data_IF_698825948527
#
_entry.id   IF_698825948527
#
_cell.length_a   1.000
_cell.length_b   1.000
_cell.length_c   1.000
_cell.angle_alpha   90.00
_cell.angle_beta   90.00
_cell.angle_gamma   90.00
#
_symmetry.space_group_name_H-M   'P 1'
#
loop_
_entity.id
_entity.type
_entity.pdbx_description
1 polymer ?
#
# COMPACT_ATOMS: atom_id res chain seq x y z
N UNK A 1 18.07 -18.08 6.33
CA UNK A 1 19.28 -17.40 6.30
C UNK A 1 19.26 -16.25 5.61
N UNK A 2 19.70 -14.80 6.57
CA UNK A 2 20.07 -13.39 6.66
C UNK A 2 20.57 -13.37 5.51
N UNK A 3 20.36 -12.92 4.27
CA UNK A 3 21.05 -12.31 3.25
C UNK A 3 21.57 -10.82 3.89
N UNK A 4 22.79 -10.78 3.37
CA UNK A 4 23.80 -9.85 3.88
C UNK A 4 23.23 -8.28 3.60
N UNK A 5 23.54 -7.10 4.83
CA UNK A 5 22.96 -5.43 3.96
C UNK A 5 23.76 -5.09 2.88
N UNK A 6 22.50 -4.61 2.19
CA UNK A 6 22.88 -4.18 0.64
C UNK A 6 22.56 -2.88 0.67
N UNK A 7 23.35 -1.97 -0.06
CA UNK A 7 22.89 -0.32 -0.48
C UNK A 7 22.64 -0.83 -1.82
N UNK A 8 21.10 -0.39 -1.96
CA UNK A 8 20.71 -0.59 -3.57
C UNK A 8 19.91 0.97 -3.99
N UNK A 9 20.63 0.99 -5.14
CA UNK A 9 19.66 2.37 -6.07
C UNK A 9 19.06 1.29 -6.82
N UNK A 10 17.62 2.10 -6.42
CA UNK A 10 16.12 1.94 -7.25
C UNK A 10 15.85 2.56 -7.95
N UNK A 11 15.42 2.66 -9.48
CA UNK A 11 15.40 3.47 -10.32
C UNK A 11 14.28 3.01 -11.08
N UNK A 12 13.37 4.02 -11.22
CA UNK A 12 12.26 3.93 -12.58
C UNK A 12 13.04 4.46 -13.99
N UNK A 13 13.15 4.07 -15.02
CA UNK A 13 13.61 4.05 -16.32
C UNK A 13 12.50 4.25 -17.16
N UNK A 14 12.99 5.03 -18.24
CA UNK A 14 11.88 5.04 -19.77
C UNK A 14 13.07 4.98 -20.99
N UNK A 15 12.96 5.70 -21.85
CA UNK A 15 13.56 6.22 -22.99
C UNK A 15 15.35 7.01 -22.73
N UNK A 16 15.14 7.57 -21.28
CA UNK A 16 16.37 7.97 -21.34
C UNK A 16 17.22 7.52 -19.93
N UNK A 17 17.43 5.98 -19.67
CA UNK A 17 18.48 5.09 -18.60
C UNK A 17 19.77 6.33 -18.20
N UNK A 18 20.24 7.66 -19.29
CA UNK A 18 21.16 8.18 -18.25
C UNK A 18 21.27 8.19 -16.97
N UNK A 19 19.45 9.03 -16.63
CA UNK A 19 19.04 8.56 -15.39
C UNK A 19 19.51 7.72 -14.16
N UNK A 20 20.20 6.98 -14.56
CA UNK A 20 21.01 6.02 -13.65
C UNK A 20 22.24 6.28 -13.02
N UNK A 21 22.91 6.31 -14.41
CA UNK A 21 24.65 6.95 -14.24
C UNK A 21 24.38 8.33 -13.59
N UNK A 22 23.89 9.44 -14.19
CA UNK A 22 23.69 10.63 -13.31
C UNK A 22 23.38 10.61 -12.06
N UNK A 23 22.47 9.89 -11.60
CA UNK A 23 22.13 9.53 -10.07
C UNK A 23 22.96 8.75 -9.39
N UNK A 24 23.66 7.89 -10.29
CA UNK A 24 24.85 6.85 -9.38
C UNK A 24 25.89 7.82 -9.27
N UNK A 25 26.03 8.77 -10.37
CA UNK A 25 27.59 9.94 -10.20
C UNK A 25 27.30 10.65 -9.15
N UNK A 26 26.19 11.76 -8.89
CA UNK A 26 26.17 12.02 -7.45
C UNK A 26 25.78 11.34 -6.06
N UNK A 27 25.54 10.09 -5.96
CA UNK A 27 25.37 9.43 -5.01
C UNK A 27 26.97 9.04 -4.46
N UNK A 28 27.78 9.16 -5.40
CA UNK A 28 28.86 8.44 -5.38
C UNK A 28 29.98 9.34 -5.04
N UNK A 29 29.63 10.78 -5.67
CA UNK A 29 30.46 12.00 -5.52
C UNK A 29 30.05 12.68 -4.27
N UNK A 30 29.00 12.96 -4.23
CA UNK A 30 28.43 14.10 -3.52
C UNK A 30 28.12 13.66 -1.66
N UNK A 31 27.51 12.65 -2.22
CA UNK A 31 27.02 11.67 -0.94
C UNK A 31 27.84 10.48 0.21
N UNK A 32 28.66 9.87 -0.77
CA UNK A 32 29.75 8.97 -0.40
C UNK A 32 28.55 7.36 -0.24
N UNK A 33 27.78 7.76 -1.06
CA UNK A 33 26.63 6.01 -1.29
C UNK A 33 26.82 5.36 -2.54
N UNK A 34 27.93 4.27 -2.02
CA UNK A 34 28.47 3.53 -3.60
C UNK A 34 27.47 2.46 -3.13
N UNK A 35 26.82 1.98 -4.14
CA UNK A 35 25.34 1.04 -4.21
C UNK A 35 26.16 -0.28 -4.45
N UNK A 36 25.72 -1.31 -3.63
CA UNK A 36 26.16 -2.57 -4.34
C UNK A 36 25.51 -3.38 -5.44
N UNK A 37 24.60 -2.77 -5.34
CA UNK A 37 23.19 -3.57 -6.13
C UNK A 37 22.06 -2.21 -6.68
N UNK A 38 22.52 -2.07 -8.68
CA UNK A 38 21.22 -0.86 -9.09
C UNK A 38 20.44 -1.73 -9.21
N UNK A 39 18.92 -1.61 -9.29
CA UNK A 39 17.68 -2.17 -9.77
C UNK A 39 16.98 -0.83 -10.97
N UNK A 40 16.48 -1.41 -11.63
CA UNK A 40 15.36 -1.15 -12.42
C UNK A 40 14.19 -1.57 -12.88
N UNK A 41 13.24 -0.82 -12.48
CA UNK A 41 11.89 -0.99 -12.92
C UNK A 41 11.26 -0.32 -14.17
N UNK A 42 10.87 -1.20 -15.17
CA UNK A 42 10.69 -0.12 -16.32
C UNK A 42 9.47 -1.22 -17.64
N UNK A 43 9.41 -0.84 -18.40
CA UNK A 43 8.43 -1.50 -19.46
C UNK A 43 9.38 -2.34 -20.37
N UNK A 44 9.11 -3.06 -21.58
CA UNK A 44 10.04 -3.94 -22.28
C UNK A 44 10.76 -2.62 -23.14
N UNK A 45 10.12 -1.66 -23.69
CA UNK A 45 11.21 -0.70 -24.46
C UNK A 45 11.70 -0.50 -23.78
N UNK A 46 11.41 0.01 -22.02
CA UNK A 46 13.07 0.96 -21.42
C UNK A 46 13.81 -0.50 -20.66
N UNK A 47 13.56 -1.48 -20.80
CA UNK A 47 14.46 -2.66 -20.60
C UNK A 47 15.41 -2.61 -21.66
N UNK A 48 15.02 -2.41 -23.39
CA UNK A 48 15.71 -2.73 -24.24
C UNK A 48 16.47 -1.37 -24.41
N UNK A 49 16.30 -0.42 -23.90
CA UNK A 49 17.16 1.39 -23.64
C UNK A 49 18.23 0.39 -22.28
N UNK A 50 17.89 0.90 -21.54
CA UNK A 50 18.37 0.06 -20.14
C UNK A 50 19.79 -0.86 -20.58
N UNK A 51 19.58 -1.95 -21.12
CA UNK A 51 20.70 -2.81 -21.71
C UNK A 51 21.35 -2.29 -22.80
N UNK A 52 20.98 -1.79 -23.90
CA UNK A 52 21.92 -0.85 -24.57
C UNK A 52 22.44 0.04 -23.85
N UNK A 53 21.93 1.19 -23.06
CA UNK A 53 22.90 1.97 -22.68
C UNK A 53 23.39 1.78 -21.44
N UNK A 54 23.19 0.87 -20.75
CA UNK A 54 24.00 0.65 -19.47
C UNK A 54 24.92 -0.02 -19.79
N UNK A 55 24.42 -1.44 -20.35
CA UNK A 55 25.15 -2.83 -20.50
C UNK A 55 25.90 -2.48 -21.57
N UNK A 56 25.97 -1.60 -22.58
CA UNK A 56 25.79 -2.07 -23.93
C UNK A 56 25.70 -2.74 -24.88
N UNK A 57 24.45 -3.52 -24.52
CA UNK A 57 23.72 -4.97 -24.75
C UNK A 57 22.97 -4.44 -26.08
N UNK A 58 23.04 -4.61 -26.83
CA UNK A 58 21.81 -4.50 -28.49
C UNK A 58 21.27 -6.07 -29.23
N UNK A 59 20.09 -6.32 -29.09
CA UNK A 59 19.84 -7.16 -29.63
C UNK A 59 20.64 -8.93 -28.88
N UNK A 60 20.41 -8.48 -27.84
CA UNK A 60 21.19 -10.22 -26.47
C UNK A 60 22.93 -9.87 -26.98
N UNK A 61 23.80 -9.22 -27.61
CA UNK A 61 24.77 -9.50 -27.90
C UNK A 61 25.71 -7.93 -26.79
N UNK A 62 26.69 -8.27 -26.21
CA UNK A 62 27.66 -7.22 -26.15
C UNK A 62 28.00 -6.37 -27.44
N UNK A 63 27.59 -5.29 -27.88
CA UNK A 63 28.44 -4.79 -29.25
C UNK A 63 29.27 -3.72 -28.56
N UNK A 64 29.47 -3.22 -27.19
CA UNK A 64 30.17 -2.07 -26.65
C UNK A 64 30.50 -2.29 -25.09
N UNK A 65 30.91 -1.03 -24.94
CA UNK A 65 31.34 -1.09 -23.59
C UNK A 65 30.46 -0.37 -22.81
N UNK A 66 29.44 -0.65 -21.91
CA UNK A 66 27.96 0.29 -21.25
C UNK A 66 28.58 1.35 -20.31
N UNK A 67 27.16 2.40 -20.26
CA UNK A 67 27.63 3.38 -19.28
C UNK A 67 28.40 3.19 -18.06
N UNK A 68 27.40 1.79 -17.36
CA UNK A 68 28.15 1.49 -15.72
C UNK A 68 29.30 1.24 -16.12
N UNK A 69 29.66 0.26 -16.80
CA UNK A 69 31.36 -0.17 -16.57
C UNK A 69 31.87 1.18 -17.26
N UNK A 70 31.79 1.77 -18.17
CA UNK A 70 32.94 3.18 -18.26
C UNK A 70 32.77 3.75 -16.67
N UNK A 71 31.89 4.05 -16.19
CA UNK A 71 31.38 4.68 -14.91
C UNK A 71 31.97 4.12 -13.48
N UNK A 72 32.37 2.62 -14.00
CA UNK A 72 32.94 1.84 -12.83
C UNK A 72 34.82 1.85 -12.72
N UNK A 73 35.08 2.30 -14.66
CA UNK A 73 36.50 2.52 -14.88
C UNK A 73 37.22 3.86 -14.13
N UNK A 74 35.71 4.60 -14.39
CA UNK A 74 36.17 6.08 -14.64
C UNK A 74 36.53 6.50 -12.93
N UNK A 75 35.37 5.80 -11.82
CA UNK A 75 35.55 6.48 -10.50
C UNK A 75 35.77 5.17 -9.91
N UNK A 76 35.74 4.17 -10.13
CA UNK A 76 36.31 2.73 -8.83
C UNK A 76 37.26 3.16 -8.07
N UNK A 77 38.29 3.56 -8.60
CA UNK A 77 39.68 3.46 -7.76
C UNK A 77 40.01 4.57 -7.38
N UNK A 78 39.31 5.84 -7.27
CA UNK A 78 38.76 7.19 -6.77
C UNK A 78 37.93 6.92 -5.43
N UNK A 79 36.95 6.21 -5.77
CA UNK A 79 36.03 6.51 -4.48
C UNK A 79 36.04 4.57 -3.87
N UNK A 80 36.97 3.74 -4.17
CA UNK A 80 37.24 2.14 -3.92
C UNK A 80 36.37 1.29 -3.82
N UNK A 81 35.69 1.33 -5.16
CA UNK A 81 35.21 -0.23 -5.66
C UNK A 81 35.08 -0.28 -7.16
N UNK A 82 34.83 -1.65 -7.51
CA UNK A 82 35.44 -2.18 -8.31
C UNK A 82 34.01 -2.89 -9.01
N UNK A 83 33.41 -3.22 -8.62
CA UNK A 83 31.95 -3.62 -8.88
C UNK A 83 30.81 -3.10 -8.41
N UNK A 84 29.55 -3.25 -8.93
CA UNK A 84 28.29 -2.80 -8.61
C UNK A 84 27.74 -4.11 -9.27
N UNK A 85 26.80 -4.68 -8.43
CA UNK A 85 26.00 -5.72 -9.11
C UNK A 85 25.02 -4.96 -10.09
N UNK A 86 24.82 -5.58 -10.95
CA UNK A 86 23.99 -4.51 -12.47
C UNK A 86 23.96 -5.95 -13.72
N UNK A 87 23.15 -6.75 -13.65
CA UNK A 87 22.69 -7.24 -14.91
C UNK A 87 21.26 -7.80 -15.27
N UNK A 88 20.72 -8.12 -16.23
CA UNK A 88 19.28 -8.49 -16.82
C UNK A 88 18.54 -8.30 -15.87
N UNK A 89 18.81 -9.71 -14.36
CA UNK A 89 18.30 -9.94 -12.98
C UNK A 89 17.69 -8.91 -12.28
N UNK A 90 18.58 -8.00 -12.59
CA UNK A 90 18.44 -6.40 -11.41
C UNK A 90 17.51 -5.21 -12.54
N UNK A 91 16.73 -5.69 -13.98
CA UNK A 91 16.02 -5.07 -14.57
C UNK A 91 14.05 -5.74 -14.50
N UNK A 92 13.47 -5.19 -13.41
CA UNK A 92 12.08 -5.51 -13.47
C UNK A 92 11.42 -5.08 -14.58
N UNK A 93 10.69 -5.97 -15.14
CA UNK A 93 9.67 -5.14 -16.36
C UNK A 93 8.30 -5.39 -15.81
N UNK A 94 7.40 -4.36 -16.10
CA UNK A 94 5.68 -4.29 -15.42
C UNK A 94 5.23 -5.08 -16.75
N UNK A 95 4.56 -6.03 -16.17
CA UNK A 95 3.50 -7.31 -17.00
C UNK A 95 2.00 -6.91 -16.73
N UNK A 96 1.28 -7.15 -17.73
CA UNK A 96 -0.15 -7.35 -17.45
C UNK A 96 -0.62 -8.31 -16.72
N UNK A 97 -2.01 -8.39 -16.76
CA UNK A 97 -2.79 -9.56 -15.95
C UNK A 97 -2.42 -10.63 -16.43
N UNK A 98 -2.30 -11.09 -17.85
CA UNK A 98 -1.55 -12.08 -18.41
C UNK A 98 -0.11 -12.98 -18.00
N UNK A 99 0.87 -12.23 -17.43
CA UNK A 99 1.68 -11.93 -17.50
C UNK A 99 2.74 -11.54 -18.21
N UNK A 100 2.17 -11.05 -19.02
CA UNK A 100 2.81 -10.55 -20.72
C UNK A 100 3.06 -9.12 -20.12
N UNK A 101 4.93 -9.48 -21.06
CA UNK A 101 5.62 -7.46 -20.70
C UNK A 101 4.89 -6.80 -21.65
N UNK A 102 4.83 -5.71 -20.58
CA UNK A 102 4.26 -4.45 -21.18
C UNK A 102 5.17 -3.96 -22.01
N UNK A 103 4.96 -3.48 -23.14
CA UNK A 103 5.89 -2.76 -24.13
C UNK A 103 6.02 -1.15 -23.46
N UNK A 104 4.94 -0.41 -23.52
CA UNK A 104 4.78 0.61 -22.44
C UNK A 104 3.56 0.61 -21.78
N UNK A 105 3.43 2.28 -21.24
CA UNK A 105 2.36 2.58 -20.43
C UNK A 105 1.36 3.48 -21.05
N UNK A 106 0.11 2.83 -21.65
CA UNK A 106 -0.65 3.98 -22.56
C UNK A 106 -1.91 4.01 -22.23
N UNK A 107 -2.28 2.69 -21.27
CA UNK A 107 -3.78 2.93 -20.31
C UNK A 107 -4.04 3.48 -18.74
N UNK A 108 -5.26 3.73 -18.39
CA UNK A 108 -5.29 3.75 -17.37
C UNK A 108 -5.08 2.28 -16.10
N UNK A 109 -5.47 1.66 -17.22
CA UNK A 109 -5.68 -0.12 -16.79
C UNK A 109 -4.20 -0.39 -16.28
N UNK A 110 -3.35 0.15 -17.26
CA UNK A 110 -1.96 -0.42 -17.71
C UNK A 110 -0.76 0.62 -16.23
N UNK A 111 -1.48 1.37 -16.27
CA UNK A 111 -0.80 2.40 -15.08
C UNK A 111 -1.62 1.83 -13.69
N UNK A 112 -2.52 1.44 -13.61
CA UNK A 112 -2.50 1.04 -12.31
C UNK A 112 -2.03 -0.83 -11.63
N UNK A 113 -1.55 -1.23 -12.73
CA UNK A 113 -0.92 -2.64 -12.94
C UNK A 113 0.68 -2.11 -12.61
N UNK A 114 0.96 -0.99 -13.01
CA UNK A 114 2.69 -0.40 -12.91
C UNK A 114 2.41 0.17 -11.28
N UNK A 115 1.46 0.47 -10.97
CA UNK A 115 1.13 1.36 -9.55
C UNK A 115 1.46 -0.27 -8.87
N UNK A 116 1.02 -0.93 -8.75
CA UNK A 116 0.72 -2.73 -7.92
C UNK A 116 2.44 -3.34 -7.80
N UNK A 117 2.88 -3.33 -8.99
CA UNK A 117 3.85 -3.73 -9.17
C UNK A 117 5.27 -3.10 -8.63
N UNK A 118 5.68 -1.55 -8.97
CA UNK A 118 6.21 -0.57 -8.34
C UNK A 118 6.20 -0.37 -6.81
N UNK A 119 4.88 -0.53 -5.81
CA UNK A 119 5.01 -0.61 -4.46
C UNK A 119 4.98 -1.86 -4.27
N UNK A 120 4.88 -2.92 -4.63
CA UNK A 120 4.83 -4.61 -4.14
C UNK A 120 6.90 -4.13 -4.23
N UNK A 121 7.00 -4.10 -5.44
CA UNK A 121 9.08 -4.29 -5.65
C UNK A 121 9.60 -3.32 -4.00
N UNK A 122 9.41 -2.43 -3.90
CA UNK A 122 9.74 -1.13 -2.25
C UNK A 122 9.26 -1.77 -1.84
N UNK A 123 8.16 -2.35 -1.41
CA UNK A 123 7.75 -3.35 -0.27
C UNK A 123 8.76 -4.42 -0.01
N UNK A 124 9.19 -5.20 -1.18
CA UNK A 124 9.86 -6.41 -0.95
C UNK A 124 11.75 -6.01 -0.59
N UNK A 125 11.82 -4.85 -1.36
CA UNK A 125 13.35 -4.88 -0.72
C UNK A 125 13.42 -3.69 0.24
N UNK A 126 12.18 -3.11 0.91
CA UNK A 126 12.46 -3.15 2.46
C UNK A 126 12.01 -4.09 3.40
N UNK A 127 11.53 -5.08 3.18
CA UNK A 127 11.62 -6.40 4.22
C UNK A 127 12.76 -6.98 4.72
N UNK A 128 13.77 -6.62 4.26
CA UNK A 128 15.50 -6.77 4.84
C UNK A 128 15.36 -5.79 5.97
N UNK A 129 15.57 -5.43 7.10
CA UNK A 129 15.65 -4.53 7.44
C UNK A 129 17.37 -3.86 7.01
N UNK A 130 18.45 -4.60 7.08
CA UNK A 130 19.38 -4.61 6.65
C UNK A 130 19.68 -4.10 5.32
N UNK A 131 18.75 -3.67 4.56
CA UNK A 131 19.39 -2.92 3.10
C UNK A 131 19.06 -1.60 3.25
N UNK A 132 19.77 -0.64 3.13
CA UNK A 132 19.38 0.51 2.49
C UNK A 132 19.05 0.76 0.97
N UNK A 133 17.92 1.42 0.97
CA UNK A 133 17.55 2.04 -0.75
C UNK A 133 17.67 3.42 -0.58
N UNK A 134 18.39 3.77 -2.12
CA UNK A 134 18.48 5.03 -2.51
C UNK A 134 17.13 5.00 -3.83
N UNK A 135 16.56 5.71 -3.54
CA UNK A 135 15.05 5.38 -4.40
C UNK A 135 15.28 6.88 -5.61
N UNK A 136 15.39 6.72 -7.07
CA UNK A 136 15.76 7.82 -7.92
C UNK A 136 13.94 7.72 -8.77
N UNK A 137 13.20 8.99 -8.70
CA UNK A 137 11.98 8.94 -9.63
C UNK A 137 12.14 9.68 -10.72
N UNK A 138 13.44 10.37 -11.48
CA UNK A 138 13.81 11.05 -12.37
C UNK A 138 13.65 10.32 -13.79
N UNK A 139 13.04 9.35 -14.15
CA UNK A 139 12.95 8.26 -15.37
C UNK A 139 11.34 7.45 -15.13
N UNK A 140 11.19 7.31 -16.56
CA UNK A 140 9.99 6.37 -16.61
C UNK A 140 9.09 7.42 -17.04
N UNK A 141 7.51 6.99 -17.08
CA UNK A 141 6.08 7.83 -17.17
C UNK A 141 6.29 8.50 -16.00
N UNK A 142 6.14 9.84 -15.74
CA UNK A 142 5.63 10.51 -14.27
C UNK A 142 5.36 9.97 -13.29
N UNK A 143 4.09 9.29 -13.66
CA UNK A 143 3.05 8.61 -12.47
C UNK A 143 4.33 7.47 -11.92
N UNK A 144 5.27 6.68 -12.81
CA UNK A 144 5.93 5.51 -12.34
C UNK A 144 6.55 6.00 -10.49
N UNK A 145 7.63 7.62 -10.92
CA UNK A 145 7.95 8.05 -10.28
C UNK A 145 7.36 8.55 -8.66
N UNK A 146 6.61 9.33 -9.17
CA UNK A 146 5.29 9.32 -7.96
C UNK A 146 4.50 7.66 -7.36
N UNK A 147 4.37 6.69 -7.81
CA UNK A 147 4.12 5.61 -7.12
C UNK A 147 5.66 5.03 -6.46
N UNK A 148 6.50 5.39 -6.67
CA UNK A 148 7.51 5.10 -5.96
C UNK A 148 7.95 6.06 -4.64
N UNK A 149 7.74 7.18 -4.84
CA UNK A 149 7.88 7.84 -4.04
C UNK A 149 6.29 7.61 -2.83
N UNK A 150 5.54 7.35 -3.35
CA UNK A 150 4.59 6.72 -2.26
C UNK A 150 4.78 5.75 -1.58
N UNK A 151 5.41 4.61 -2.80
CA UNK A 151 5.51 3.48 -1.98
C UNK A 151 6.76 3.63 -0.95
N UNK A 152 7.64 4.14 -1.05
CA UNK A 152 8.45 4.49 0.14
C UNK A 152 7.63 5.54 1.15
N UNK A 153 6.49 5.69 1.24
CA UNK A 153 5.98 6.41 2.30
C UNK A 153 5.51 5.31 3.03
N UNK A 154 5.10 4.16 2.56
CA UNK A 154 4.61 3.02 2.77
C UNK A 154 5.35 2.25 3.60
N UNK A 155 6.58 1.68 3.23
CA UNK A 155 7.67 0.69 3.09
C UNK A 155 8.67 1.30 3.95
N UNK A 156 9.37 2.25 3.30
CA UNK A 156 10.54 3.16 3.54
C UNK A 156 11.03 3.28 5.12
N UNK A 157 11.88 3.11 5.17
CA UNK A 157 12.81 3.56 6.88
C UNK A 157 13.90 4.37 7.10
N UNK A 158 14.09 4.64 8.22
CA UNK A 158 15.02 5.77 8.55
C UNK A 158 15.75 5.91 7.97
N UNK A 159 16.60 5.21 7.29
CA UNK A 159 17.58 5.31 6.31
C UNK A 159 17.64 5.00 4.87
N UNK A 160 16.52 4.65 4.53
CA UNK A 160 16.07 4.81 2.48
C UNK A 160 16.01 6.51 2.38
N UNK A 161 16.60 6.84 1.46
CA UNK A 161 16.29 8.18 0.76
C UNK A 161 15.60 7.75 -0.71
N UNK A 162 14.96 9.52 -0.85
CA UNK A 162 14.02 9.81 -1.97
C UNK A 162 14.95 10.87 -2.73
N UNK A 163 15.62 11.28 -4.04
CA UNK A 163 15.72 11.51 -4.52
C UNK A 163 15.44 11.88 -6.32
N UNK A 164 15.39 13.38 -6.84
CA UNK A 164 15.67 13.62 -8.21
C UNK A 164 16.83 14.33 -8.20
N UNK A 165 17.57 13.56 -9.58
CA UNK A 165 18.91 13.96 -9.96
C UNK A 165 18.63 15.31 -11.19
N UNK A 166 19.40 16.10 -11.11
CA UNK A 166 19.28 17.34 -11.50
C UNK A 166 21.01 17.53 -12.39
N UNK A 167 20.21 17.83 -14.09
CA UNK A 167 21.75 17.77 -14.70
C UNK A 167 21.41 19.31 -15.23
N UNK A 168 22.86 20.21 -15.35
CA UNK A 168 23.08 21.39 -15.96
C UNK A 168 22.12 21.67 -17.38
N UNK A 169 21.19 21.63 -18.08
CA UNK A 169 20.50 22.22 -18.82
C UNK A 169 21.03 21.83 -20.19
N UNK A 170 21.96 22.23 -20.39
CA UNK A 170 22.57 21.85 -21.78
C UNK A 170 23.18 20.25 -22.08
N UNK A 171 23.00 19.83 -21.20
CA UNK A 171 23.03 18.23 -20.65
C UNK A 171 22.10 17.23 -20.63
N UNK A 172 20.74 18.43 -20.34
CA UNK A 172 19.70 17.40 -19.94
C UNK A 172 18.98 16.28 -21.37
N UNK A 173 19.50 16.79 -22.93
CA UNK A 173 18.88 16.21 -23.90
C UNK A 173 20.04 15.29 -24.49
N UNK A 174 21.35 15.53 -24.05
CA UNK A 174 22.49 15.69 -24.93
C UNK A 174 22.97 14.05 -25.22
N UNK A 175 22.30 13.53 -26.31
CA UNK A 175 22.73 12.36 -26.90
C UNK A 175 24.38 12.15 -26.14
N UNK A 176 24.06 10.78 -25.58
CA UNK A 176 25.31 10.08 -25.28
C UNK A 176 26.09 10.57 -24.15
N UNK A 177 25.67 11.91 -23.89
CA UNK A 177 26.12 12.67 -21.88
C UNK A 177 24.68 11.38 -21.24
N UNK A 178 26.44 11.00 -19.95
CA UNK A 178 25.62 9.60 -19.02
C UNK A 178 26.10 10.19 -17.36
N UNK A 179 27.11 11.02 -17.40
CA UNK A 179 27.73 11.69 -16.06
C UNK A 179 29.06 12.47 -16.55
N UNK A 180 29.31 13.38 -15.32
CA UNK A 180 30.44 14.19 -15.40
C UNK A 180 31.64 13.24 -16.07
N UNK A 181 32.70 13.26 -16.43
CA UNK A 181 33.82 12.65 -16.72
C UNK A 181 34.87 13.24 -15.79
N UNK A 182 35.76 12.35 -15.64
CA UNK A 182 36.92 13.02 -14.70
C UNK A 182 38.09 13.58 -15.64
N UNK A 183 37.82 13.50 -16.99
CA UNK A 183 38.44 14.37 -18.37
C UNK A 183 37.76 14.95 -19.20
N UNK A 184 38.98 15.45 -20.18
CA UNK A 184 38.13 16.39 -21.17
C UNK A 184 37.26 15.17 -22.27
N UNK A 185 36.08 15.63 -22.14
CA UNK A 185 35.17 14.48 -23.36
C UNK A 185 34.14 15.08 -24.42
N UNK A 186 34.14 15.29 -25.21
CA UNK A 186 33.73 16.01 -25.97
C UNK A 186 32.15 15.25 -26.87
N UNK A 187 31.31 15.72 -26.66
CA UNK A 187 30.32 15.71 -27.09
C UNK A 187 29.22 16.19 -28.16
N UNK A 188 28.48 15.99 -28.88
CA UNK A 188 28.19 16.92 -30.16
C UNK A 188 26.81 16.75 -29.48
N UNK A 189 25.72 17.73 -29.84
CA UNK A 189 24.63 18.04 -29.53
C UNK A 189 24.00 18.01 -31.25
N UNK A 190 22.67 17.68 -31.40
CA UNK A 190 22.34 17.78 -32.57
C UNK A 190 21.87 18.98 -33.45
N UNK A 191 22.66 20.09 -32.89
CA UNK A 191 22.88 21.48 -33.68
C UNK A 191 24.85 21.20 -34.40
N UNK A 192 25.50 20.67 -33.71
CA UNK A 192 26.59 20.53 -33.97
C UNK A 192 27.51 20.85 -32.87
N UNK A 193 26.71 22.08 -31.98
CA UNK A 193 27.52 22.02 -31.13
C UNK A 193 28.26 21.47 -30.03
N UNK A 194 29.59 21.63 -29.42
CA UNK A 194 30.31 20.79 -28.93
C UNK A 194 30.16 21.23 -27.48
N UNK A 195 29.96 20.32 -26.98
CA UNK A 195 29.79 20.05 -25.19
C UNK A 195 31.06 19.61 -24.16
N UNK A 196 31.85 19.67 -23.22
CA UNK A 196 32.70 18.84 -22.88
C UNK A 196 31.90 17.96 -21.66
N UNK A 197 31.64 17.06 -20.94
CA UNK A 197 30.96 16.08 -20.31
C UNK A 197 32.17 16.56 -19.20
N UNK A 198 33.33 16.40 -18.92
CA UNK A 198 33.74 17.22 -17.85
C UNK A 198 33.34 18.49 -17.28
N UNK A 199 32.59 19.70 -17.74
CA UNK A 199 32.24 20.49 -16.97
C UNK A 199 30.59 20.24 -16.53
N UNK A 200 30.16 19.12 -16.71
CA UNK A 200 28.25 19.02 -16.63
C UNK A 200 28.58 19.57 -14.80
N UNK A 201 27.45 19.58 -14.91
CA UNK A 201 27.07 19.64 -13.14
C UNK A 201 25.82 18.96 -12.77
N UNK A 202 26.06 17.51 -12.13
CA UNK A 202 24.69 16.79 -11.52
C UNK A 202 24.78 16.74 -9.89
N UNK A 203 24.00 16.53 -9.62
CA UNK A 203 23.83 16.82 -8.12
C UNK A 203 22.00 16.02 -7.60
N UNK A 204 22.32 16.09 -6.84
CA UNK A 204 20.86 15.27 -6.27
C UNK A 204 19.86 16.29 -5.31
N UNK A 205 18.57 16.41 -5.88
CA UNK A 205 17.69 17.05 -4.93
C UNK A 205 17.16 16.01 -4.59
N UNK A 206 16.90 15.76 -3.01
CA UNK A 206 16.76 15.01 -1.94
C UNK A 206 14.97 15.90 -1.86
N UNK A 207 14.00 14.28 -2.40
CA UNK A 207 12.63 14.83 -1.59
C UNK A 207 13.09 14.53 -0.49
N UNK A 208 12.04 15.34 0.79
CA UNK A 208 11.09 14.69 1.98
C UNK A 208 10.40 13.90 1.51
N UNK A 209 9.91 13.01 2.53
CA UNK A 209 8.72 12.65 2.48
C UNK A 209 8.36 12.17 3.64
N UNK A 210 7.01 11.38 3.79
CA UNK A 210 6.15 10.95 5.12
C UNK A 210 6.18 9.37 5.15
N UNK A 211 6.58 8.85 6.39
CA UNK A 211 6.70 7.81 7.18
C UNK A 211 5.26 7.38 7.28
N UNK A 212 4.57 6.92 7.00
CA UNK A 212 3.05 6.36 6.88
C UNK A 212 2.95 5.50 7.51
N UNK A 213 3.64 4.55 8.09
CA UNK A 213 4.17 3.35 8.39
C UNK A 213 2.89 2.87 10.06
N UNK A 214 2.04 4.04 10.46
CA UNK A 214 1.55 3.90 11.20
C UNK A 214 -0.07 3.96 10.98
N UNK A 215 -0.63 2.85 10.24
CA UNK A 215 -2.00 2.97 9.73
C UNK A 215 -2.30 2.05 8.97
N UNK A 216 -1.36 1.46 8.13
CA UNK A 216 -1.26 0.64 6.81
C UNK A 216 -1.77 -0.42 7.10
N UNK A 217 -2.41 -1.87 6.33
CA UNK A 217 -2.22 -3.15 7.16
C UNK A 217 -1.37 -4.00 6.62
N UNK A 218 -1.15 -5.40 7.48
CA UNK A 218 -0.28 -6.12 7.47
C UNK A 218 -0.65 -6.80 6.29
N UNK A 219 -1.82 -7.02 5.68
CA UNK A 219 -2.17 -7.19 4.62
C UNK A 219 -1.10 -6.86 3.18
N UNK A 220 -1.40 -5.36 3.50
CA UNK A 220 -0.79 -4.65 2.18
C UNK A 220 0.80 -4.73 2.86
N UNK A 221 1.33 -4.63 3.79
CA UNK A 221 2.26 -5.12 4.32
C UNK A 221 3.48 -6.21 4.12
N UNK A 222 2.43 -7.27 3.98
CA UNK A 222 2.90 -8.52 3.43
C UNK A 222 2.65 -9.29 2.32
N UNK A 223 2.28 -7.72 1.68
CA UNK A 223 1.99 -8.19 -0.02
C UNK A 223 0.77 -9.19 -0.30
N UNK A 224 -0.21 -9.59 0.70
CA UNK A 224 -1.09 -10.12 0.63
C UNK A 224 -2.41 -9.60 -0.08
N UNK A 225 -2.56 -8.42 -0.40
CA UNK A 225 -3.17 -7.43 -1.69
C UNK A 225 -3.03 -6.44 -2.32
N UNK A 226 -2.96 -5.93 -3.34
CA UNK A 226 -2.40 -4.97 -3.94
C UNK A 226 -2.63 -3.78 -3.60
N UNK A 227 -1.54 -2.70 -4.14
CA UNK A 227 -2.10 -1.17 -3.86
C UNK A 227 -3.15 -0.59 -4.29
N UNK A 228 -3.86 -0.87 -5.49
CA UNK A 228 -5.13 -0.54 -5.89
C UNK A 228 -5.98 -1.37 -5.21
N UNK A 229 -6.07 -2.69 -4.92
CA UNK A 229 -7.30 -2.99 -4.17
C UNK A 229 -7.50 -2.28 -2.88
N UNK A 230 -5.97 -2.07 -2.24
CA UNK A 230 -6.24 -1.13 -0.31
C UNK A 230 -6.46 0.00 -0.59
N UNK A 231 -6.34 1.07 -1.58
CA UNK A 231 -6.83 2.51 -1.60
C UNK A 231 -8.60 2.09 -2.11
N UNK A 232 -8.93 0.89 -2.93
CA UNK A 232 -10.62 0.66 -2.67
C UNK A 232 -11.08 0.50 -1.67
N UNK A 233 -10.57 0.25 -1.03
CA UNK A 233 -10.96 -0.60 0.48
C UNK A 233 -10.46 0.73 1.95
N UNK A 234 -9.91 1.42 1.56
CA UNK A 234 -9.59 2.28 2.64
C UNK A 234 -10.63 3.41 1.72
N UNK A 235 -11.04 3.69 0.67
CA UNK A 235 -11.86 4.53 0.48
C UNK A 235 -13.46 4.57 0.63
N UNK A 236 -13.56 3.21 0.39
CA UNK A 236 -15.21 2.58 0.74
C UNK A 236 -15.24 2.57 2.28
N UNK A 237 -14.42 2.77 3.07
CA UNK A 237 -14.58 3.38 4.60
C UNK A 237 -14.82 4.85 4.59
N UNK A 238 -14.15 5.91 3.81
CA UNK A 238 -14.23 7.33 3.90
C UNK A 238 -15.32 7.92 2.95
N UNK A 239 -15.90 7.11 2.43
CA UNK A 239 -17.52 6.96 1.61
C UNK A 239 -18.38 7.50 2.68
N UNK A 240 -19.62 8.15 2.60
CA UNK A 240 -20.81 8.19 3.40
C UNK A 240 -20.92 6.54 3.86
N UNK A 241 -20.88 6.65 5.54
CA UNK A 241 -21.19 5.16 5.76
C UNK A 241 -22.41 4.60 5.66
N UNK A 242 -22.86 3.55 4.93
CA UNK A 242 -24.14 2.97 4.77
C UNK A 242 -24.21 1.23 5.23
N UNK A 243 -25.28 1.41 5.56
CA UNK A 243 -25.33 -0.44 6.75
C UNK A 243 -26.67 -0.83 5.84
N UNK A 244 -26.35 -1.93 5.12
CA UNK A 244 -27.99 -2.90 4.73
C UNK A 244 -27.70 -4.32 4.97
N UNK A 245 -28.96 -4.78 5.92
CA UNK A 245 -29.20 -5.95 6.02
C UNK A 245 -29.68 -7.22 5.26
N UNK A 246 -29.54 -7.84 4.59
CA UNK A 246 -29.88 -8.67 3.84
C UNK A 246 -30.59 -9.82 4.26
N UNK A 247 -31.64 -9.90 2.95
CA UNK A 247 -32.58 -11.34 3.30
C UNK A 247 -31.54 -12.44 2.60
N UNK A 248 -32.08 -13.47 2.83
CA UNK A 248 -32.91 -14.08 4.03
C UNK A 248 -31.97 -14.01 5.62
N UNK A 249 -32.42 -13.45 6.80
CA UNK A 249 -31.59 -13.36 7.78
C UNK A 249 -30.74 -14.62 8.34
N UNK A 250 -30.99 -15.56 8.01
CA UNK A 250 -30.29 -16.82 8.31
C UNK A 250 -28.73 -16.92 7.35
N UNK A 251 -28.96 -16.36 6.67
CA UNK A 251 -27.89 -15.97 5.64
C UNK A 251 -25.99 -15.38 6.69
N UNK A 252 -26.94 -14.51 7.45
CA UNK A 252 -26.08 -13.38 8.23
C UNK A 252 -25.11 -12.59 7.09
N UNK A 253 -25.53 -11.94 6.20
CA UNK A 253 -25.04 -11.02 5.24
C UNK A 253 -25.27 -9.74 5.81
N UNK A 254 -24.78 -9.01 6.03
CA UNK A 254 -25.03 -7.40 6.28
C UNK A 254 -23.64 -7.02 5.24
N UNK A 255 -24.21 -5.86 4.47
CA UNK A 255 -23.82 -4.93 3.43
C UNK A 255 -23.08 -3.78 4.31
N UNK A 256 -21.92 -3.45 4.50
CA UNK A 256 -21.55 -2.30 4.50
C UNK A 256 -20.35 -1.47 3.88
N UNK A 257 -21.67 -0.51 3.53
CA UNK A 257 -21.03 -0.09 1.94
C UNK A 257 -21.29 -0.39 0.81
N UNK A 258 -20.18 -0.84 -0.25
CA UNK A 258 -20.27 -1.52 -0.76
C UNK A 258 -19.70 -2.98 -0.51
N UNK A 259 -19.69 -3.15 0.94
CA UNK A 259 -18.62 -4.38 1.41
C UNK A 259 -19.55 -5.78 1.91
N UNK A 260 -19.75 -6.82 1.19
CA UNK A 260 -20.59 -7.84 1.90
C UNK A 260 -19.85 -8.45 2.48
N UNK A 261 -20.31 -8.64 4.12
CA UNK A 261 -19.69 -9.34 5.24
C UNK A 261 -20.51 -10.31 5.76
N UNK A 262 -20.38 -11.92 5.91
CA UNK A 262 -21.21 -12.85 6.84
C UNK A 262 -20.51 -12.60 8.20
N UNK A 263 -21.52 -12.63 8.75
CA UNK A 263 -21.40 -12.09 10.68
C UNK A 263 -21.68 -13.39 10.88
N UNK A 264 -20.84 -13.94 12.38
CA UNK A 264 -21.15 -15.00 12.99
C UNK A 264 -22.52 -14.46 13.61
N UNK A 265 -23.45 -14.99 14.13
CA UNK A 265 -25.07 -15.02 15.33
C UNK A 265 -24.79 -14.00 15.99
N UNK A 266 -24.09 -14.03 16.66
CA UNK A 266 -23.44 -12.96 17.92
C UNK A 266 -23.10 -12.47 17.47
N UNK A 267 -22.73 -11.86 16.34
CA UNK A 267 -21.73 -10.20 15.62
C UNK A 267 -23.34 -10.19 15.06
N UNK A 268 -23.72 -10.86 14.51
CA UNK A 268 -25.44 -9.98 13.58
C UNK A 268 -26.17 -9.61 14.64
N UNK A 269 -26.60 -10.71 15.91
CA UNK A 269 -27.90 -9.78 17.05
C UNK A 269 -26.94 -8.88 17.36
N UNK A 270 -25.76 -8.78 18.01
CA UNK A 270 -25.31 -7.40 18.48
C UNK A 270 -25.33 -6.12 17.42
N UNK A 271 -25.10 -6.55 16.42
CA UNK A 271 -25.59 -5.15 15.75
C UNK A 271 -26.83 -4.98 15.15
N UNK A 272 -27.58 -5.71 14.92
CA UNK A 272 -29.13 -5.86 14.49
C UNK A 272 -29.48 -5.03 15.80
N UNK A 273 -29.90 -5.66 16.96
CA UNK A 273 -30.20 -4.82 17.95
C UNK A 273 -29.53 -3.76 18.46
N UNK A 274 -28.31 -3.45 18.07
CA UNK A 274 -28.19 -1.84 18.45
C UNK A 274 -28.87 -0.74 17.16
N UNK A 275 -28.78 -1.22 15.82
CA UNK A 275 -29.60 -0.19 15.15
C UNK A 275 -30.92 -0.53 15.07
N UNK A 276 -31.84 -1.68 16.01
CA UNK A 276 -33.23 -1.17 15.89
C UNK A 276 -33.30 -0.55 17.28
N UNK A 277 -32.61 -0.63 18.00
CA UNK A 277 -32.64 0.13 19.20
C UNK A 277 -31.98 1.82 18.97
N UNK A 278 -31.44 2.06 18.12
CA UNK A 278 -31.07 3.60 17.08
C UNK A 278 -32.59 3.72 16.48
N UNK A 279 -32.98 2.80 16.15
CA UNK A 279 -34.48 3.56 15.30
C UNK A 279 -35.44 3.69 15.90
N UNK A 280 -35.60 2.61 17.39
CA UNK A 280 -36.57 3.07 18.24
C UNK A 280 -36.27 4.62 19.52
N UNK A 281 -35.68 5.04 19.22
CA UNK A 281 -34.26 6.34 19.56
C UNK A 281 -34.37 5.68 21.42
N UNK A 282 -33.71 4.46 21.63
CA UNK A 282 -33.83 4.20 23.02
C UNK A 282 -31.90 3.63 22.90
N UNK A 283 -31.32 4.25 24.29
CA UNK A 283 -30.15 3.91 24.40
C UNK A 283 -29.58 2.59 24.35
N UNK A 284 -28.59 2.46 23.89
CA UNK A 284 -27.98 1.07 23.91
C UNK A 284 -26.78 0.95 24.92
N UNK A 285 -27.76 0.87 26.11
CA UNK A 285 -26.98 0.71 27.88
C UNK A 285 -26.77 -0.87 28.39
N UNK A 286 -25.79 -1.07 29.13
CA UNK A 286 -25.23 -2.41 29.85
C UNK A 286 -26.53 -2.36 30.80
N UNK A 287 -27.30 -1.70 30.84
CA UNK A 287 -28.27 -1.91 32.01
C UNK A 287 -29.57 -1.93 31.82
N UNK A 288 -29.97 -1.83 30.64
CA UNK A 288 -31.20 -1.56 29.61
C UNK A 288 -31.45 -3.13 29.61
N UNK A 289 -32.42 -3.79 30.24
CA UNK A 289 -33.43 -5.16 29.82
C UNK A 289 -33.49 -5.14 28.33
N UNK A 290 -34.50 -3.78 27.61
CA UNK A 290 -35.51 -4.70 27.39
C UNK A 290 -34.23 -4.30 26.02
N UNK A 291 -33.06 -3.63 25.99
CA UNK A 291 -32.47 -3.83 24.84
C UNK A 291 -31.61 -5.40 24.73
N UNK A 292 -31.26 -6.33 25.81
CA UNK A 292 -30.96 -7.12 25.91
C UNK A 292 -31.83 -8.22 25.85
N UNK A 293 -33.02 -8.01 25.69
CA UNK A 293 -33.99 -8.85 25.12
C UNK A 293 -34.09 -8.48 23.54
N UNK A 294 -34.26 -7.70 23.16
CA UNK A 294 -33.85 -7.39 21.52
C UNK A 294 -32.32 -8.24 21.19
N UNK A 295 -31.40 -8.15 21.67
CA UNK A 295 -30.36 -9.09 20.90
C UNK A 295 -30.71 -10.30 21.39
N UNK A 296 -31.43 -11.13 22.33
CA UNK A 296 -31.84 -12.73 22.68
C UNK A 296 -32.51 -12.79 21.81
N UNK A 297 -34.00 -11.95 21.00
CA UNK A 297 -35.02 -12.39 20.38
C UNK A 297 -33.85 -12.77 18.63
N UNK A 298 -33.29 -11.91 18.63
CA UNK A 298 -32.66 -12.26 17.28
C UNK A 298 -31.67 -12.95 17.19
N UNK A 299 -31.27 -12.95 18.85
CA UNK A 299 -30.05 -14.77 18.60
C UNK A 299 -31.06 -15.97 18.64
N UNK A 300 -32.06 -15.68 19.12
CA UNK A 300 -33.03 -16.66 19.08
C UNK A 300 -33.96 -17.22 17.54
N UNK A 301 -33.75 -16.32 16.72
CA UNK A 301 -34.17 -16.36 15.42
C UNK A 301 -33.02 -16.78 14.42
N UNK A 302 -31.32 -16.91 14.69
CA UNK A 302 -30.65 -17.42 13.85
C UNK A 302 -30.08 -18.76 14.67
N UNK A 303 -30.11 -19.27 16.05
CA UNK A 303 -29.96 -20.65 16.23
C UNK A 303 -30.89 -21.39 17.09
N UNK A 304 -32.05 -20.78 17.08
CA UNK A 304 -33.16 -21.44 17.50
C UNK A 304 -33.28 -21.32 19.01
N UNK A 305 -32.71 -21.20 19.37
CA UNK A 305 -32.56 -20.76 21.35
C UNK A 305 -31.29 -20.08 21.65
N UNK A 306 -31.46 -19.42 22.72
CA UNK A 306 -30.62 -18.14 23.38
C UNK A 306 -30.30 -18.73 24.76
N UNK A 307 -31.31 -19.74 25.36
CA UNK A 307 -31.17 -20.27 26.70
C UNK A 307 -30.21 -20.23 27.47
N UNK A 308 -28.87 -20.77 26.73
CA UNK A 308 -27.30 -20.11 27.87
C UNK A 308 -26.91 -18.83 27.67
N UNK A 309 -27.66 -17.78 27.00
CA UNK A 309 -27.22 -16.28 27.11
C UNK A 309 -28.22 -16.19 27.90
N UNK A 310 -29.42 -16.12 28.28
CA UNK A 310 -30.57 -16.21 28.88
C UNK A 310 -29.82 -16.62 30.63
N UNK A 311 -29.83 -18.00 30.66
CA UNK A 311 -28.78 -18.33 31.92
C UNK A 311 -28.18 -17.66 32.62
N UNK A 312 -27.67 -17.00 31.82
CA UNK A 312 -26.37 -15.83 32.51
C UNK A 312 -27.07 -14.89 33.30
N UNK A 313 -28.05 -14.17 32.92
CA UNK A 313 -28.90 -13.10 33.33
C UNK A 313 -29.57 -13.72 34.51
N UNK A 314 -30.16 -14.52 34.46
CA UNK A 314 -31.57 -15.17 35.07
C UNK A 314 -31.14 -15.17 36.89
N UNK A 315 -30.02 -15.37 36.85
CA UNK A 315 -29.50 -15.88 38.77
C UNK A 315 -29.07 -14.36 38.79
N UNK A 316 -29.15 -13.16 38.15
CA UNK A 316 -28.40 -12.01 38.42
C UNK A 316 -29.23 -11.44 39.73
N UNK A 317 -28.88 -10.93 41.22
CA UNK A 317 -29.37 -10.34 42.04
C UNK A 317 -29.81 -8.92 41.81
N UNK A 318 -28.96 -8.01 41.42
CA UNK A 318 -28.44 -6.84 41.29
C UNK A 318 -28.25 -6.23 39.78
N UNK A 319 -28.78 -4.92 39.80
CA UNK A 319 -28.56 -4.15 38.10
C UNK A 319 -26.59 -4.20 37.38
N UNK A 320 -26.36 -3.70 38.67
CA UNK A 320 -24.36 -4.31 38.75
C UNK A 320 -24.14 -5.51 38.00
N UNK A 321 -24.70 -6.74 38.33
CA UNK A 321 -24.10 -7.59 38.39
C UNK A 321 -24.93 -7.92 37.09
N UNK A 322 -25.96 -7.68 36.35
CA UNK A 322 -26.73 -7.81 35.06
C UNK A 322 -25.70 -6.80 33.82
N UNK A 323 -25.35 -5.42 34.52
CA UNK A 323 -24.35 -5.14 33.55
C UNK A 323 -23.64 -5.58 33.24
N UNK A 324 -22.59 -6.48 34.41
CA UNK A 324 -21.33 -7.25 33.97
C UNK A 324 -21.51 -8.12 32.96
N UNK A 325 -22.63 -8.61 32.89
CA UNK A 325 -22.81 -10.07 32.26
C UNK A 325 -23.04 -9.45 30.85
N UNK A 326 -24.02 -8.47 30.29
CA UNK A 326 -24.04 -7.96 29.20
C UNK A 326 -23.15 -7.50 28.97
N UNK A 327 -22.45 -6.70 29.71
CA UNK A 327 -20.54 -6.26 29.21
C UNK A 327 -19.85 -7.34 28.56
N UNK A 328 -20.08 -8.54 28.91
CA UNK A 328 -18.99 -9.46 28.68
C UNK A 328 -19.73 -10.04 27.46
N UNK A 329 -20.91 -10.00 27.28
CA UNK A 329 -21.21 -10.30 25.70
C UNK A 329 -21.04 -9.18 24.70
N UNK A 330 -21.72 -8.02 25.15
CA UNK A 330 -21.27 -7.16 23.77
C UNK A 330 -19.93 -6.73 23.60
N UNK A 331 -18.78 -6.45 24.53
CA UNK A 331 -17.50 -6.39 24.76
C UNK A 331 -16.75 -7.71 22.99
N UNK A 332 -17.40 -9.02 24.13
CA UNK A 332 -16.86 -10.06 23.02
C UNK A 332 -17.41 -10.26 21.24
N UNK A 333 -18.84 -9.78 21.10
CA UNK A 333 -19.52 -9.31 20.16
C UNK A 333 -18.72 -8.30 19.33
N UNK A 334 -18.24 -7.40 19.57
CA UNK A 334 -18.02 -6.41 19.01
C UNK A 334 -16.65 -6.41 18.88
N UNK A 335 -15.43 -6.94 19.74
CA UNK A 335 -14.05 -7.20 19.42
C UNK A 335 -14.24 -7.92 18.28
N UNK A 336 -14.81 -9.21 17.61
CA UNK A 336 -15.00 -10.12 16.91
C UNK A 336 -15.82 -9.16 15.69
N UNK A 337 -16.66 -8.45 15.99
CA UNK A 337 -17.06 -7.48 14.94
C UNK A 337 -16.10 -6.86 14.03
N UNK A 338 -15.65 -6.19 15.18
CA UNK A 338 -14.38 -4.98 14.67
C UNK A 338 -13.07 -5.77 14.15
N UNK A 339 -12.81 -7.15 14.60
CA UNK A 339 -11.69 -7.97 14.02
C UNK A 339 -11.81 -8.42 12.62
N UNK A 340 -13.61 -8.78 12.26
CA UNK A 340 -13.70 -8.92 11.19
C UNK A 340 -14.08 -8.04 10.10
N UNK A 341 -14.50 -6.80 10.44
CA UNK A 341 -14.55 -5.56 9.29
C UNK A 341 -13.10 -5.15 9.22
N UNK A 342 -12.18 -5.19 10.44
CA UNK A 342 -10.59 -4.69 9.95
C UNK A 342 -10.24 -5.23 9.25
N UNK A 343 -10.17 -6.69 9.03
CA UNK A 343 -9.73 -7.73 8.36
C UNK A 343 -10.76 -7.80 6.79
N UNK A 344 -11.58 -7.27 6.23
CA UNK A 344 -12.51 -7.10 5.08
C UNK A 344 -12.25 -5.94 5.16
N UNK A 345 -12.05 -5.36 5.29
CA UNK A 345 -11.86 -3.77 4.57
C UNK A 345 -9.85 -3.38 4.50
N UNK A 346 -9.11 -4.32 5.33
CA UNK A 346 -7.71 -4.30 5.19
C UNK A 346 -7.40 -3.17 5.53
N UNK A 347 -7.65 -3.00 6.73
CA UNK A 347 -7.36 -1.76 8.13
C UNK A 347 -6.47 -1.75 8.97
N UNK A 348 -5.35 -1.15 9.50
CA UNK A 348 -5.14 -1.16 10.77
C UNK A 348 -5.60 -1.00 11.80
N UNK A 349 -5.18 -0.18 12.72
CA UNK A 349 -5.82 0.35 13.76
C UNK A 349 -6.62 1.93 13.83
N UNK A 350 -7.18 1.75 12.44
CA UNK A 350 -8.32 3.22 12.45
C UNK A 350 -8.91 2.60 13.22
N UNK A 351 -10.28 3.88 13.38
CA UNK A 351 -11.23 4.04 14.08
C UNK A 351 -12.23 3.85 12.44
N UNK A 352 -13.30 3.62 12.82
CA UNK A 352 -14.36 2.94 11.65
C UNK A 352 -15.72 2.92 12.06
N UNK A 353 -16.74 3.97 11.23
CA UNK A 353 -18.10 3.91 11.80
C UNK A 353 -19.07 2.69 12.18
N UNK A 354 -17.95 1.75 11.15
CA UNK A 354 -18.86 0.38 11.48
C UNK A 354 -18.85 -0.22 12.40
N UNK A 355 -17.51 0.25 13.05
CA UNK A 355 -17.30 -0.39 14.27
C UNK A 355 -17.97 0.66 15.37
N UNK A 356 -18.90 -0.10 16.18
CA UNK A 356 -19.70 0.41 17.68
C UNK A 356 -18.37 0.68 18.58
N UNK A 357 -18.42 1.79 19.06
CA UNK A 357 -17.89 2.77 20.28
C UNK A 357 -18.70 2.11 21.26
N UNK A 358 -17.78 2.14 22.88
CA UNK A 358 -18.55 1.80 23.73
C UNK A 358 -18.01 3.28 24.25
N UNK A 359 -18.94 3.91 24.74
CA UNK A 359 -18.55 4.93 26.09
C UNK A 359 -19.55 5.09 26.88
N UNK A 360 -19.02 5.88 28.04
CA UNK A 360 -20.10 6.04 29.52
C UNK A 360 -21.32 4.66 30.02
N UNK A 361 -20.93 3.17 29.45
CA UNK A 361 -21.66 1.87 29.81
C UNK A 361 -22.48 2.05 28.61
N UNK A 362 -22.18 2.65 27.11
CA UNK A 362 -24.05 2.81 26.02
C UNK A 362 -22.35 2.42 25.08
N UNK A 363 -23.05 1.33 24.00
CA UNK A 363 -22.74 1.62 23.03
C UNK A 363 -23.11 2.00 21.64
N UNK A 364 -22.92 2.38 20.69
CA UNK A 364 -23.31 3.27 19.90
C UNK A 364 -22.59 3.26 18.30
N UNK A 365 -23.53 3.21 17.25
CA UNK A 365 -22.91 3.03 15.65
C UNK A 365 -23.04 4.36 15.06
N UNK A 366 -21.94 4.85 14.57
CA UNK A 366 -21.86 6.18 14.53
C UNK A 366 -22.26 6.23 12.73
N UNK A 367 -23.32 5.75 12.34
CA UNK A 367 -23.92 5.05 10.97
C UNK A 367 -25.19 6.15 10.89
N UNK A 368 -25.55 7.56 11.04
CA UNK A 368 -26.81 8.11 9.87
C UNK A 368 -27.70 7.04 9.90
N UNK A 369 -28.62 7.36 10.84
CA UNK A 369 -29.92 6.45 10.37
C UNK A 369 -30.77 6.35 9.47
N UNK A 370 -30.75 7.17 8.12
CA UNK A 370 -31.06 7.55 6.78
C UNK A 370 -30.20 6.49 6.03
N UNK A 371 -29.05 6.01 6.49
CA UNK A 371 -28.22 5.47 5.74
C UNK A 371 -28.46 3.79 6.61
N UNK A 372 -28.69 3.44 6.78
CA UNK A 372 -29.31 2.17 7.30
C UNK A 372 -30.85 1.78 7.17
N UNK A 373 -30.54 0.45 6.10
CA UNK A 373 -31.45 -0.27 5.24
C UNK A 373 -31.59 -1.40 6.20
N UNK A 374 -32.98 -1.67 6.89
CA UNK A 374 -33.15 -3.58 7.14
C UNK A 374 -34.27 -3.89 6.67
N UNK A 375 -35.20 -2.92 5.09
CA UNK A 375 -36.17 -3.16 4.81
C UNK A 375 -36.49 -4.45 4.23
N UNK A 376 -35.50 -5.16 4.19
CA UNK A 376 -35.23 -6.70 3.12
C UNK A 376 -35.00 -7.84 4.43
N UNK A 377 -35.23 -7.20 5.49
CA UNK A 377 -34.76 -8.46 6.64
C UNK A 377 -36.70 -8.28 7.29
N UNK A 378 -37.59 -7.13 7.60
CA UNK A 378 -38.56 -6.76 8.63
C UNK A 378 -39.26 -7.76 8.24
N UNK A 379 -39.84 -8.75 7.00
CA UNK A 379 -40.41 -9.79 7.33
C UNK A 379 -40.22 -11.16 8.31
N UNK A 380 -38.75 -10.84 8.04
CA UNK A 380 -38.49 -12.58 9.24
C UNK A 380 -38.41 -11.79 10.69
N UNK A 381 -38.38 -10.43 11.06
CA UNK A 381 -38.73 -9.72 12.41
C UNK A 381 -40.14 -9.92 12.28
N UNK A 382 -41.02 -9.55 11.98
CA UNK A 382 -41.89 -9.35 11.90
C UNK A 382 -43.09 -10.27 13.08
N UNK A 383 -43.37 -9.94 13.62
CA UNK A 383 -44.19 -10.98 15.10
C UNK A 383 -43.12 -11.36 15.78
N UNK A 384 -41.94 -11.08 15.71
CA UNK A 384 -40.83 -12.08 16.54
C UNK A 384 -39.67 -11.34 17.23
N UNK A 385 -39.86 -10.16 17.43
CA UNK A 385 -39.29 -8.95 17.97
C UNK A 385 -40.28 -7.38 18.19
#
# INVERSE_FOLDING_TARGET
MNTPPKKILLSVTGMSPAVVTETLYALVTEKGFIPDEIRVITTQQGKNQVLKTLCGIEGGRKEQKGALEEFISDYGEQFGFQQIHFDESCIEIIRDHNDQKLSDIRSPEENNLAADQIVSLVGQLCQNPQNQLHVSIAGGRKTMGFFMGYALSLYGREHDSLSHVLVSAEFENLPSFYYPKPYSHKIMNSQGVEFDAQNAKVMLAEIPWVRLGLGISDELLGGRISYSDSVLKAQQILAKPSLTFLSPIDDQNVRFGNTEIKLAPKEYSFLLSLVLAKQKHIAYSLFNEDVFAMYLAIYTILKGSAESLENRVKFVKNEAEFAEETKKIYSESCHHLGKRIKKEFSIGHCETPYIPSSSHQCYELLIEEENIDISAILPDLQGKI
#
